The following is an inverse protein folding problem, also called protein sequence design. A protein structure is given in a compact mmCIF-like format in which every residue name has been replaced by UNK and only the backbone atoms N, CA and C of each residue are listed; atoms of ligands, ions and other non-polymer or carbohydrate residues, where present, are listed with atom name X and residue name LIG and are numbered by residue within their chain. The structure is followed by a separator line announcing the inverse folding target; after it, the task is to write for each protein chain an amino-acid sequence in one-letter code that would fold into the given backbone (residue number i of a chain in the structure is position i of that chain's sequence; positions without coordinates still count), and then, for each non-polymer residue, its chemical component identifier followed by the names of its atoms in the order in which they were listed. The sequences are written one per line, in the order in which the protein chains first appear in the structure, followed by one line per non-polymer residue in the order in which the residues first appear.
data_IF_227663909989
#
_entry.id   IF_227663909989
#
_cell.length_a   1.000
_cell.length_b   1.000
_cell.length_c   1.000
_cell.angle_alpha   90.00
_cell.angle_beta   90.00
_cell.angle_gamma   90.00
#
_symmetry.space_group_name_H-M   'P 1'
#
loop_
_entity.id
_entity.type
_entity.pdbx_description
1 polymer ?
#
# COMPACT_ATOMS: atom_id res chain seq x y z
N UNK A 1 -11.48 -2.97 -23.74
CA UNK A 1 -11.38 -1.91 -24.94
C UNK A 1 -12.71 -1.07 -23.60
N UNK A 2 -13.00 -0.37 -22.54
CA UNK A 2 -13.31 0.00 -22.06
C UNK A 2 -12.87 1.29 -20.60
N UNK A 3 -11.52 1.10 -20.85
CA UNK A 3 -10.87 2.20 -19.89
C UNK A 3 -11.33 3.57 -20.32
N UNK A 4 -11.85 4.19 -21.27
CA UNK A 4 -12.07 5.64 -21.78
C UNK A 4 -13.21 5.85 -21.39
N UNK A 5 -14.05 6.61 -20.19
CA UNK A 5 -15.04 6.73 -20.16
C UNK A 5 -16.33 7.40 -21.34
N UNK A 6 -17.40 6.92 -21.68
CA UNK A 6 -18.12 7.88 -22.63
C UNK A 6 -18.93 8.56 -21.72
N UNK A 7 -19.26 8.02 -21.00
CA UNK A 7 -20.41 8.92 -19.88
C UNK A 7 -19.90 8.92 -18.46
N UNK A 8 -19.94 10.20 -18.04
CA UNK A 8 -19.49 10.40 -16.35
C UNK A 8 -19.96 10.04 -15.44
N UNK A 9 -21.42 9.74 -15.52
CA UNK A 9 -21.80 8.76 -14.54
C UNK A 9 -21.50 7.81 -14.55
N UNK A 10 -21.27 6.86 -15.65
CA UNK A 10 -20.23 5.67 -15.90
C UNK A 10 -19.08 5.57 -14.42
N UNK A 11 -18.54 6.55 -14.40
CA UNK A 11 -17.29 6.40 -13.98
C UNK A 11 -18.01 6.07 -12.32
N UNK A 12 -19.22 6.61 -11.98
CA UNK A 12 -19.20 6.29 -10.46
C UNK A 12 -20.05 4.82 -10.21
N UNK A 13 -20.14 3.67 -11.64
CA UNK A 13 -21.00 2.28 -11.30
C UNK A 13 -19.69 1.62 -10.89
N UNK A 14 -19.76 0.64 -10.56
CA UNK A 14 -19.60 -0.99 -10.17
C UNK A 14 -18.31 -1.03 -10.62
N UNK A 15 -18.81 -1.27 -12.36
CA UNK A 15 -17.88 -1.70 -12.98
C UNK A 15 -16.83 -0.43 -13.56
N UNK A 16 -17.37 0.66 -13.48
CA UNK A 16 -16.54 2.02 -13.09
C UNK A 16 -15.08 2.28 -12.79
N UNK A 17 -14.55 1.56 -12.08
CA UNK A 17 -13.49 1.32 -11.12
C UNK A 17 -12.33 1.62 -11.91
N UNK A 18 -12.15 1.12 -13.05
CA UNK A 18 -10.68 1.22 -14.08
C UNK A 18 -11.03 2.54 -14.64
N UNK A 19 -12.71 2.96 -15.10
CA UNK A 19 -12.61 4.35 -15.72
C UNK A 19 -12.17 5.58 -14.81
N UNK A 20 -12.59 5.48 -13.14
CA UNK A 20 -12.28 6.12 -12.23
C UNK A 20 -10.53 6.56 -12.31
N UNK A 21 -10.13 5.05 -12.36
CA UNK A 21 -8.69 5.57 -12.08
C UNK A 21 -8.45 6.34 -12.99
N UNK A 22 -8.44 5.97 -14.25
CA UNK A 22 -7.61 6.68 -15.40
C UNK A 22 -8.00 7.70 -15.34
N UNK A 23 -9.58 8.25 -15.65
CA UNK A 23 -9.85 9.59 -15.29
C UNK A 23 -8.96 10.80 -13.88
N UNK A 24 -9.02 9.90 -12.42
CA UNK A 24 -8.00 10.56 -11.71
C UNK A 24 -6.86 10.80 -11.85
N UNK A 25 -6.10 9.99 -13.02
CA UNK A 25 -4.55 10.34 -13.10
C UNK A 25 -4.57 11.23 -14.26
N UNK A 26 -5.83 11.67 -15.27
CA UNK A 26 -5.51 12.36 -16.46
C UNK A 26 -6.00 14.13 -15.25
N UNK A 27 -7.12 13.67 -14.60
CA UNK A 27 -6.96 14.84 -13.74
C UNK A 27 -6.16 15.75 -13.17
N UNK A 28 -5.76 14.67 -12.37
CA UNK A 28 -5.08 15.10 -11.72
C UNK A 28 -3.50 15.59 -12.34
N UNK A 29 -3.08 15.39 -13.19
CA UNK A 29 -2.37 15.87 -14.48
C UNK A 29 -2.37 17.11 -14.56
N UNK A 30 -4.10 16.93 -14.91
CA UNK A 30 -4.49 18.56 -15.72
C UNK A 30 -4.71 18.98 -14.56
N UNK A 31 -4.92 19.02 -13.50
CA UNK A 31 -4.62 20.07 -11.68
C UNK A 31 -3.14 20.40 -11.51
N UNK A 32 -2.26 19.54 -11.90
CA UNK A 32 -0.94 20.04 -11.69
C UNK A 32 -0.13 21.15 -12.96
N UNK A 33 -0.67 20.52 -13.93
CA UNK A 33 -0.28 21.34 -15.52
C UNK A 33 -1.10 23.30 -14.76
N UNK A 34 -2.07 23.00 -14.06
CA UNK A 34 -2.91 24.28 -14.17
C UNK A 34 -1.86 25.54 -12.89
N UNK A 35 -0.72 24.91 -12.42
CA UNK A 35 -0.29 25.72 -11.77
C UNK A 35 -0.70 26.29 -10.37
N UNK A 36 -0.41 27.10 -10.28
CA UNK A 36 -1.14 28.20 -9.01
C UNK A 36 -2.51 28.20 -9.33
N UNK A 37 -3.03 28.23 -10.23
CA UNK A 37 -4.69 28.33 -10.43
C UNK A 37 -5.17 26.69 -10.00
N UNK A 38 -4.45 25.95 -9.98
CA UNK A 38 -4.70 24.36 -9.90
C UNK A 38 -4.52 23.92 -8.27
N UNK A 39 -3.80 24.85 -7.68
CA UNK A 39 -3.11 24.75 -6.15
C UNK A 39 -4.62 24.88 -5.08
N UNK A 40 -5.71 25.15 -5.14
CA UNK A 40 -6.94 25.26 -4.54
C UNK A 40 -7.15 23.80 -4.46
N UNK A 41 -7.39 23.52 -5.91
CA UNK A 41 -8.07 22.18 -5.83
C UNK A 41 -7.01 20.75 -5.64
N UNK A 42 -6.00 20.89 -5.86
CA UNK A 42 -5.41 20.28 -5.18
C UNK A 42 -5.43 19.50 -3.46
N UNK A 43 -5.24 20.98 -3.08
CA UNK A 43 -5.47 21.12 -1.37
C UNK A 43 -6.65 20.80 -0.94
N UNK A 44 -8.14 21.24 -1.93
CA UNK A 44 -9.39 20.68 -1.09
C UNK A 44 -9.25 18.68 -1.80
N UNK A 45 -8.47 18.31 -2.97
CA UNK A 45 -8.92 16.65 -2.97
C UNK A 45 -7.85 16.33 -1.59
N UNK A 46 -6.90 16.98 -1.08
CA UNK A 46 -6.30 16.65 0.01
C UNK A 46 -6.85 16.49 1.40
N UNK A 47 -7.48 17.62 1.59
CA UNK A 47 -8.30 17.34 2.58
C UNK A 47 -9.34 16.32 2.65
N UNK A 48 -10.56 15.97 1.44
CA UNK A 48 -11.13 15.59 0.99
C UNK A 48 -10.33 13.82 1.61
N UNK A 49 -9.01 13.79 1.25
CA UNK A 49 -8.32 12.14 1.31
C UNK A 49 -8.00 12.25 2.74
N UNK A 50 -8.08 13.22 3.67
CA UNK A 50 -8.02 13.11 4.89
C UNK A 50 -8.89 12.39 5.86
N UNK A 51 -10.30 13.61 5.08
CA UNK A 51 -11.34 13.27 5.67
C UNK A 51 -12.01 11.58 5.46
N UNK A 52 -11.40 11.11 4.49
CA UNK A 52 -12.08 9.54 3.85
C UNK A 52 -11.12 8.96 5.05
N UNK A 53 -9.61 8.89 5.21
CA UNK A 53 -8.79 8.25 5.91
C UNK A 53 -9.23 8.40 7.37
N UNK A 54 -10.35 9.34 8.27
CA UNK A 54 -10.64 9.25 9.11
C UNK A 54 -11.22 8.46 8.94
N UNK A 55 -12.40 8.40 8.22
CA UNK A 55 -13.92 7.57 7.87
C UNK A 55 -13.42 6.07 8.36
N UNK A 56 -12.13 5.82 7.51
CA UNK A 56 -11.51 4.29 7.45
C UNK A 56 -11.24 3.98 9.15
N UNK A 57 -10.81 5.31 9.82
CA UNK A 57 -10.18 4.87 11.43
C UNK A 57 -11.20 4.94 11.97
N UNK A 58 -12.28 5.29 11.71
CA UNK A 58 -14.07 4.99 12.72
C UNK A 58 -14.34 3.75 12.40
N UNK A 59 -14.26 3.06 11.32
CA UNK A 59 -14.95 1.73 10.65
C UNK A 59 -13.69 0.63 11.11
N UNK A 60 -12.27 1.17 11.27
CA UNK A 60 -11.38 0.29 11.83
C UNK A 60 -11.88 -0.03 13.54
N UNK A 61 -12.69 1.11 14.12
CA UNK A 61 -12.78 0.62 15.79
C UNK A 61 -14.31 -0.46 15.51
N UNK A 62 -14.63 -0.22 15.21
CA UNK A 62 -15.85 -1.42 14.82
C UNK A 62 -15.62 -2.74 14.60
N UNK A 63 -14.39 -2.48 13.73
CA UNK A 63 -13.45 -3.99 12.90
C UNK A 63 -13.62 -5.29 13.83
N UNK A 64 -12.79 -5.17 14.98
CA UNK A 64 -13.25 -6.16 15.88
C UNK A 64 -14.26 -7.10 16.27
N UNK A 65 -15.70 -6.73 15.92
CA UNK A 65 -16.38 -7.13 16.15
C UNK A 65 -17.30 -7.60 15.08
N UNK A 66 -17.25 -7.05 13.87
CA UNK A 66 -17.80 -7.13 12.65
C UNK A 66 -16.21 -8.70 12.44
N UNK A 67 -15.01 -8.59 12.50
CA UNK A 67 -14.56 -9.33 12.46
C UNK A 67 -14.73 -10.74 12.96
N UNK A 68 -14.93 -10.62 14.64
CA UNK A 68 -15.16 -11.74 15.22
C UNK A 68 -16.30 -12.78 15.04
N UNK A 69 -17.31 -11.54 15.27
CA UNK A 69 -18.82 -12.47 14.31
C UNK A 69 -18.86 -13.14 12.70
N UNK A 70 -17.71 -12.40 11.83
CA UNK A 70 -17.58 -13.30 11.19
C UNK A 70 -16.75 -14.34 10.82
N UNK A 71 -15.95 -14.49 11.63
CA UNK A 71 -15.11 -16.02 12.21
C UNK A 71 -15.92 -17.03 12.45
N UNK A 72 -16.60 -16.25 13.32
CA UNK A 72 -17.53 -17.26 14.25
C UNK A 72 -18.59 -17.91 13.13
N UNK A 73 -18.96 -16.99 12.50
CA UNK A 73 -20.45 -17.65 11.49
C UNK A 73 -19.53 -18.88 10.66
N UNK A 74 -18.29 -18.35 10.11
CA UNK A 74 -17.30 -19.28 9.14
C UNK A 74 -17.09 -20.00 9.55
N UNK A 75 -16.47 -20.50 11.02
CA UNK A 75 -16.29 -21.41 11.64
C UNK A 75 -17.55 -22.25 11.95
N UNK A 76 -18.99 -21.85 11.87
CA UNK A 76 -19.95 -22.40 12.37
C UNK A 76 -20.39 -23.52 11.04
N UNK A 77 -20.01 -22.39 10.14
CA UNK A 77 -20.90 -23.43 8.85
C UNK A 77 -19.70 -24.09 8.15
N UNK A 78 -18.28 -23.82 8.04
CA UNK A 78 -17.47 -24.76 7.47
C UNK A 78 -16.40 -25.16 8.52
N UNK A 79 -16.17 -25.02 9.54
CA UNK A 79 -16.17 -26.25 10.79
C UNK A 79 -13.94 -25.95 10.50
N UNK A 80 -13.48 -26.42 10.76
CA UNK A 80 -12.17 -26.78 11.10
C UNK A 80 -11.43 -26.55 9.10
N UNK A 81 -11.90 -26.71 8.16
CA UNK A 81 -11.34 -26.97 6.97
C UNK A 81 -11.35 -25.20 6.38
N UNK A 82 -11.74 -24.50 6.89
CA UNK A 82 -12.01 -23.47 6.39
C UNK A 82 -10.46 -22.51 7.24
N UNK A 83 -9.96 -23.34 8.26
CA UNK A 83 -8.72 -22.69 9.35
C UNK A 83 -7.21 -23.19 8.09
N UNK A 84 -7.28 -24.61 7.11
CA UNK A 84 -6.56 -25.05 6.56
C UNK A 84 -5.88 -24.43 5.39
N UNK A 85 -7.34 -23.55 4.92
CA UNK A 85 -7.14 -22.72 3.77
C UNK A 85 -7.02 -21.30 3.46
N UNK A 86 -7.23 -20.56 4.98
CA UNK A 86 -6.74 -19.60 5.47
C UNK A 86 -5.29 -19.58 5.95
N UNK A 87 -4.77 -20.99 6.68
CA UNK A 87 -3.92 -21.06 6.79
C UNK A 87 -2.83 -21.56 5.41
N UNK A 88 -3.16 -21.83 4.48
CA UNK A 88 -2.52 -21.91 3.28
C UNK A 88 -2.62 -20.53 2.12
N UNK A 89 -3.25 -20.08 2.45
CA UNK A 89 -2.85 -18.51 2.51
C UNK A 89 -2.38 -17.56 2.86
N UNK A 90 -2.13 -17.52 4.18
CA UNK A 90 -1.39 -16.33 4.95
C UNK A 90 -0.26 -17.34 4.64
N UNK A 91 0.07 -18.35 4.52
CA UNK A 91 1.45 -18.69 4.60
C UNK A 91 2.07 -18.62 3.46
N UNK A 92 1.44 -18.84 2.64
CA UNK A 92 1.90 -18.51 0.94
C UNK A 92 2.04 -16.99 1.09
N UNK A 93 1.29 -16.27 1.15
CA UNK A 93 1.17 -14.72 0.96
C UNK A 93 2.95 -14.00 2.02
N UNK A 94 2.94 -14.51 3.08
CA UNK A 94 4.02 -14.40 4.28
C UNK A 94 5.63 -14.78 3.25
N UNK A 95 5.51 -16.11 2.92
CA UNK A 95 6.52 -16.99 2.08
C UNK A 95 6.87 -16.04 1.50
N UNK A 96 6.06 -15.53 0.32
CA UNK A 96 6.55 -15.13 -1.11
C UNK A 96 6.68 -13.44 -0.66
N UNK A 97 6.21 -13.02 0.03
CA UNK A 97 6.63 -11.59 0.85
C UNK A 97 7.74 -11.59 1.66
N UNK A 98 7.99 -12.65 2.28
CA UNK A 98 9.53 -12.31 2.96
C UNK A 98 10.53 -12.86 1.67
N UNK A 99 10.36 -13.93 0.69
CA UNK A 99 11.31 -14.38 -0.31
C UNK A 99 11.50 -12.97 -1.27
N UNK A 100 10.42 -12.04 -1.70
CA UNK A 100 10.87 -10.78 -2.56
C UNK A 100 11.53 -9.91 -1.37
N UNK A 101 11.80 -9.67 0.15
CA UNK A 101 11.96 -9.04 1.15
C UNK A 101 13.52 -9.01 0.90
N UNK A 102 13.97 -10.68 1.26
CA UNK A 102 15.92 -10.77 1.05
C UNK A 102 15.70 -10.74 -0.33
N UNK A 103 15.37 -11.51 -0.66
CA UNK A 103 16.13 -11.27 -2.00
C UNK A 103 16.27 -11.20 -3.15
N UNK A 104 15.00 -9.71 -3.59
CA UNK A 104 14.18 -8.54 -4.49
C UNK A 104 15.22 -7.65 -3.93
N UNK A 105 14.77 -7.11 -2.40
CA UNK A 105 15.72 -5.80 -2.38
C UNK A 105 17.37 -6.30 -2.29
N UNK A 106 17.31 -7.64 -2.00
CA UNK A 106 19.30 -7.56 -2.12
C UNK A 106 19.59 -7.36 -3.68
N UNK A 107 18.93 -8.17 -4.51
CA UNK A 107 19.09 -7.94 -5.92
C UNK A 107 19.19 -6.89 -6.28
N UNK A 108 17.80 -5.73 -6.06
CA UNK A 108 18.17 -4.38 -6.65
C UNK A 108 19.20 -3.47 -5.56
N UNK A 109 19.34 -4.24 -4.41
CA UNK A 109 21.02 -3.64 -3.76
C UNK A 109 22.03 -3.87 -4.66
N UNK A 110 22.11 -4.91 -4.88
CA UNK A 110 23.70 -5.67 -5.53
C UNK A 110 23.41 -4.90 -6.73
N UNK A 111 22.72 -4.74 -7.69
CA UNK A 111 22.53 -4.04 -8.60
C UNK A 111 22.83 -2.55 -8.65
N UNK A 112 22.60 -1.83 -7.32
CA UNK A 112 22.77 -0.27 -7.03
C UNK A 112 24.82 -0.74 -6.76
N UNK A 113 24.80 0.78 -6.91
CA UNK A 113 26.25 1.08 -6.04
C UNK A 113 26.59 0.84 -4.83
N UNK A 114 25.41 -0.09 -4.04
CA UNK A 114 25.45 0.21 -2.38
C UNK A 114 26.02 -1.33 -1.81
N UNK A 115 26.57 -1.58 -1.14
CA UNK A 115 26.79 -2.55 -0.16
C UNK A 115 25.64 -3.37 0.60
N UNK A 116 25.39 -4.73 -0.11
CA UNK A 116 24.26 -5.17 0.62
C UNK A 116 24.10 -5.05 2.21
N UNK A 117 25.45 -5.49 2.49
CA UNK A 117 25.47 -5.98 4.20
C UNK A 117 24.98 -4.62 4.73
N UNK A 118 25.69 -2.99 4.25
CA UNK A 118 25.35 -2.04 5.17
C UNK A 118 23.43 -1.65 4.90
N UNK A 119 23.13 -2.32 3.69
CA UNK A 119 21.56 -1.99 3.24
C UNK A 119 20.97 -2.96 4.70
N UNK A 120 21.35 -4.21 4.77
CA UNK A 120 20.57 -5.03 5.77
C UNK A 120 20.90 -4.74 7.30
N UNK A 121 21.99 -4.17 7.11
CA UNK A 121 22.12 -4.07 8.98
C UNK A 121 21.54 -2.29 9.42
N UNK A 122 20.75 -1.65 7.65
CA UNK A 122 20.22 -0.55 8.63
C UNK A 122 18.73 -0.48 8.08
N UNK A 123 18.64 -1.72 7.46
CA UNK A 123 16.81 -1.65 7.03
C UNK A 123 15.84 -2.55 8.29
N UNK A 124 16.84 -3.14 9.32
CA UNK A 124 16.09 -3.56 10.68
C UNK A 124 15.14 -2.91 11.28
N UNK A 125 16.08 -2.02 11.34
CA UNK A 125 14.97 -0.79 12.15
C UNK A 125 13.89 -0.39 11.80
N UNK A 126 13.46 -0.01 10.36
CA UNK A 126 12.20 0.48 9.40
C UNK A 126 11.73 -0.65 9.63
N UNK A 127 12.37 -1.97 8.95
CA UNK A 127 11.43 -3.48 9.17
C UNK A 127 10.99 -3.62 9.88
N UNK A 128 10.95 -3.48 11.26
CA UNK A 128 10.68 -4.02 12.40
C UNK A 128 9.62 -3.02 13.22
N UNK A 129 9.95 -1.62 13.20
CA UNK A 129 9.01 -0.47 12.85
C UNK A 129 7.65 -0.82 11.87
N UNK A 130 8.00 -0.84 10.85
CA UNK A 130 6.85 -1.20 9.65
C UNK A 130 5.94 -2.50 9.80
N UNK A 131 6.51 -3.47 10.31
CA UNK A 131 5.93 -4.86 11.22
C UNK A 131 5.11 -4.62 12.07
N UNK A 132 5.35 -4.01 13.17
CA UNK A 132 4.94 -3.63 14.68
C UNK A 132 3.50 -2.54 13.89
N UNK A 133 4.10 -1.53 13.95
CA UNK A 133 3.18 -0.79 13.65
C UNK A 133 1.83 -0.72 11.91
N UNK A 134 2.45 -1.42 11.19
CA UNK A 134 1.27 -2.01 10.31
C UNK A 134 0.94 -0.52 9.03
N UNK A 135 2.14 0.48 8.96
CA UNK A 135 1.96 2.40 9.24
C UNK A 135 3.22 2.52 7.95
N UNK A 136 3.37 2.85 7.32
CA UNK A 136 4.20 3.18 6.04
C UNK A 136 4.42 4.83 6.64
N UNK A 137 3.37 5.26 7.40
CA UNK A 137 3.39 6.68 7.55
C UNK A 137 4.04 7.17 8.64
N UNK A 138 3.63 6.35 9.68
CA UNK A 138 4.65 6.24 11.23
C UNK A 138 5.82 5.57 10.86
N UNK A 139 6.04 4.59 9.94
CA UNK A 139 7.66 4.35 9.61
C UNK A 139 8.48 4.81 9.16
N UNK A 140 8.11 6.16 8.02
CA UNK A 140 8.89 7.07 7.49
C UNK A 140 10.36 7.80 8.00
N UNK A 141 9.99 8.46 9.61
CA UNK A 141 10.60 9.01 10.35
C UNK A 141 11.95 8.36 10.28
N UNK A 142 12.13 7.10 10.85
CA UNK A 142 12.55 5.99 10.81
C UNK A 142 13.62 4.95 9.54
N UNK A 143 12.89 5.45 8.15
CA UNK A 143 13.41 4.50 7.42
C UNK A 143 14.28 5.55 6.56
N UNK A 144 13.76 7.06 6.79
CA UNK A 144 14.29 8.26 6.43
C UNK A 144 16.13 9.03 7.22
N UNK A 145 15.93 8.24 8.64
CA UNK A 145 17.36 8.19 9.00
C UNK A 145 18.20 6.92 8.91
N UNK A 146 17.47 5.54 8.12
CA UNK A 146 18.36 4.73 8.04
C UNK A 146 19.04 4.92 6.86
N UNK A 147 17.91 5.63 5.93
CA UNK A 147 18.98 5.92 4.60
C UNK A 147 20.27 6.75 4.85
N UNK A 148 19.51 8.25 5.10
CA UNK A 148 20.83 8.46 5.82
C UNK A 148 22.18 7.90 6.02
N UNK A 149 22.16 7.06 7.10
CA UNK A 149 22.92 6.50 7.88
C UNK A 149 23.68 5.58 6.16
N UNK A 150 22.68 4.87 5.60
CA UNK A 150 23.32 4.71 4.33
C UNK A 150 24.30 5.53 3.28
N UNK A 151 24.66 6.89 3.50
CA UNK A 151 25.37 7.73 2.56
C UNK A 151 24.54 8.73 1.63
N UNK A 152 22.76 8.07 1.62
CA UNK A 152 21.97 8.29 0.89
C UNK A 152 21.54 10.22 0.92
N UNK A 153 22.22 11.28 -0.16
CA UNK A 153 21.72 12.51 0.16
C UNK A 153 20.58 12.55 0.20
N UNK A 154 20.08 13.93 1.36
CA UNK A 154 18.98 14.18 2.34
C UNK A 154 17.90 14.50 1.05
N UNK A 155 18.78 15.28 0.06
CA UNK A 155 17.44 15.81 -1.08
C UNK A 155 16.92 14.64 -2.08
N UNK A 156 17.70 13.49 -2.24
CA UNK A 156 16.83 12.20 -2.26
C UNK A 156 16.12 11.05 -1.60
N UNK A 157 16.80 11.28 0.23
CA UNK A 157 15.71 10.43 1.00
C UNK A 157 13.92 11.44 1.08
N UNK A 158 14.77 13.03 1.12
CA UNK A 158 13.60 13.87 1.29
C UNK A 158 12.24 13.53 0.24
N UNK A 159 12.76 13.16 -0.59
CA UNK A 159 11.72 13.20 -2.13
C UNK A 159 11.53 11.80 -2.00
N UNK A 160 12.15 10.86 -2.38
CA UNK A 160 11.86 9.53 -3.00
C UNK A 160 10.93 8.18 -2.07
N UNK A 161 11.25 8.58 0.06
CA UNK A 161 10.84 8.34 0.49
C UNK A 161 9.56 8.65 0.73
N UNK A 162 8.84 9.84 0.84
CA UNK A 162 7.52 10.23 1.37
C UNK A 162 7.03 9.58 -0.11
N UNK A 163 7.27 9.77 -1.13
CA UNK A 163 6.55 9.60 -2.39
C UNK A 163 6.17 7.87 -2.22
N UNK A 164 7.33 7.09 -1.93
CA UNK A 164 7.37 5.93 -1.48
C UNK A 164 6.34 5.16 -1.01
N UNK A 165 6.05 6.04 -0.09
CA UNK A 165 5.17 5.06 1.49
C UNK A 165 3.79 5.59 1.00
N UNK A 166 3.72 5.97 -0.46
CA UNK A 166 2.13 5.82 -1.06
C UNK A 166 2.43 5.05 -2.12
N UNK A 167 2.82 5.46 -2.58
CA UNK A 167 2.94 4.92 -3.91
C UNK A 167 3.33 3.73 -4.57
N UNK A 168 4.07 3.23 -3.38
CA UNK A 168 5.09 1.99 -3.59
C UNK A 168 4.79 1.03 -2.85
N UNK A 169 3.58 0.58 -2.80
CA UNK A 169 2.76 -0.44 -2.04
C UNK A 169 2.74 -2.18 -2.64
N UNK A 170 4.32 -2.47 -2.99
CA UNK A 170 4.11 -3.88 -3.33
C UNK A 170 3.61 -5.13 -2.95
N UNK A 171 4.31 -4.88 -1.42
CA UNK A 171 3.13 -6.17 -0.46
C UNK A 171 2.15 -5.74 -0.43
N UNK A 172 1.35 -4.64 -0.77
CA UNK A 172 -0.25 -5.36 -0.80
C UNK A 172 -0.77 -5.43 -2.22
N UNK A 173 0.37 -5.05 -3.26
CA UNK A 173 -0.34 -6.06 -4.27
C UNK A 173 0.11 -7.35 -4.17
N UNK A 174 0.68 -7.73 -3.83
CA UNK A 174 0.76 -8.63 -3.79
C UNK A 174 0.47 -10.15 -3.03
N UNK A 175 -0.39 -9.17 -2.14
CA UNK A 175 -1.67 -9.62 -1.44
C UNK A 175 -2.58 -9.86 -1.60
N UNK A 176 -3.24 -8.25 -2.80
CA UNK A 176 -3.98 -8.34 -3.57
C UNK A 176 -4.35 -9.49 -4.90
N UNK A 177 -3.84 -9.65 -5.12
CA UNK A 177 -3.39 -10.95 -6.40
C UNK A 177 -3.67 -12.01 -5.75
N UNK A 178 -3.01 -12.52 -4.48
CA UNK A 178 -3.36 -13.92 -3.72
C UNK A 178 -4.63 -13.77 -3.69
N UNK A 179 -5.00 -12.77 -2.46
CA UNK A 179 -6.70 -12.82 -2.50
C UNK A 179 -7.52 -13.02 -3.77
N UNK A 180 -7.45 -12.51 -4.84
CA UNK A 180 -8.44 -12.48 -5.81
C UNK A 180 -8.12 -13.91 -6.53
N UNK A 181 -6.63 -14.38 -6.34
CA UNK A 181 -6.65 -15.71 -6.96
C UNK A 181 -7.75 -16.55 -6.22
N UNK A 182 -7.71 -16.53 -4.49
CA UNK A 182 -7.78 -17.29 -3.65
C UNK A 182 -9.51 -17.51 -3.23
N UNK A 183 -10.21 -16.34 -4.14
CA UNK A 183 -11.86 -16.16 -4.25
C UNK A 183 -11.90 -16.57 -5.73
N UNK A 184 -11.24 -16.63 -6.32
CA UNK A 184 -11.40 -17.37 -7.72
C UNK A 184 -11.82 -18.13 -7.74
#
# INVERSE_FOLDING_TARGET
MGVIPYDFVDIFSVGGLLKVIFFSIIFGLAVSLAGEKGAPVARALGYLSDVVLKVVTIVMWVAPLGVFGYAAWLMGTYGTTILVAYGKLITLDYSVSLAFFFVGYTIVVALSRLNPIVYWKNIIEPALVAFTTRSSAVTLPVNIRAAQRMGIPDYVTNLVLPVGATCHMDGTAMYQVLCAVFIA
#
